data_IF_248851552286
#
_entry.id   IF_248851552286
#
_cell.length_a   1.000
_cell.length_b   1.000
_cell.length_c   1.000
_cell.angle_alpha   90.00
_cell.angle_beta   90.00
_cell.angle_gamma   90.00
#
_symmetry.space_group_name_H-M   'P 1'
#
loop_
_entity.id
_entity.type
_entity.pdbx_description
1 polymer ?
#
# COMPACT_ATOMS: atom_id res chain seq x y z
N UNK A 1 2.34 19.83 -1.68
CA UNK A 1 1.96 18.17 -2.07
C UNK A 1 2.39 17.77 -0.01
N UNK A 2 1.76 16.93 0.41
CA UNK A 2 2.11 16.63 1.86
C UNK A 2 3.41 15.42 1.54
N UNK A 3 3.89 16.14 2.79
CA UNK A 3 5.59 15.74 2.77
C UNK A 3 5.19 13.41 2.99
N UNK A 4 4.58 13.02 3.12
CA UNK A 4 4.24 11.53 3.33
C UNK A 4 3.89 11.29 2.12
N UNK A 5 3.31 11.81 1.27
CA UNK A 5 3.07 11.42 -0.06
C UNK A 5 4.22 11.67 -0.95
N UNK A 6 4.87 12.80 -1.03
CA UNK A 6 5.94 12.79 -1.47
C UNK A 6 7.06 12.35 -1.70
N UNK A 7 6.97 11.69 -0.09
CA UNK A 7 8.56 10.37 0.05
C UNK A 7 8.05 9.35 -0.11
N UNK A 8 6.74 8.87 -0.55
CA UNK A 8 6.17 7.52 -1.07
C UNK A 8 6.50 7.49 -2.63
N UNK A 9 5.94 8.44 -3.27
CA UNK A 9 5.99 8.66 -4.33
C UNK A 9 7.32 8.74 -4.93
N UNK A 10 8.41 9.17 -4.44
CA UNK A 10 9.55 9.28 -4.39
C UNK A 10 10.16 7.83 -4.66
N UNK A 11 10.03 7.15 -3.04
CA UNK A 11 10.61 6.01 -2.90
C UNK A 11 10.01 4.55 -3.92
N UNK A 12 8.70 4.80 -4.53
CA UNK A 12 8.29 4.45 -5.49
C UNK A 12 8.93 4.30 -6.70
N UNK A 13 9.41 5.70 -7.20
CA UNK A 13 9.96 6.13 -8.45
C UNK A 13 11.52 5.75 -8.45
N UNK A 14 11.96 5.27 -7.30
CA UNK A 14 13.27 4.85 -6.99
C UNK A 14 13.75 3.27 -7.56
N UNK A 15 12.22 2.35 -6.67
CA UNK A 15 12.17 0.68 -7.19
C UNK A 15 11.29 0.27 -8.00
N UNK A 16 10.09 1.20 -8.60
CA UNK A 16 9.64 0.87 -9.62
C UNK A 16 10.66 0.89 -11.03
N UNK A 17 10.85 -0.46 -11.07
CA UNK A 17 11.83 -0.58 -12.82
C UNK A 17 10.76 -1.29 -13.16
N UNK A 18 9.96 -0.86 -14.32
CA UNK A 18 9.02 -2.23 -14.82
C UNK A 18 10.22 -2.81 -15.98
N UNK A 19 10.43 -3.98 -15.54
CA UNK A 19 10.46 -5.10 -16.04
C UNK A 19 9.76 -6.40 -16.44
N UNK A 20 10.25 -7.01 -17.45
CA UNK A 20 9.57 -8.33 -18.47
C UNK A 20 9.46 -9.10 -17.34
N UNK A 21 7.85 -9.46 -17.31
CA UNK A 21 7.85 -10.87 -16.02
C UNK A 21 8.11 -10.37 -14.60
N UNK A 22 7.85 -9.56 -14.24
CA UNK A 22 7.71 -8.85 -12.87
C UNK A 22 6.84 -8.23 -12.62
N UNK A 23 6.23 -8.68 -11.00
CA UNK A 23 5.06 -8.12 -10.60
C UNK A 23 5.64 -6.90 -9.70
N UNK A 24 4.48 -6.02 -9.45
CA UNK A 24 4.78 -5.13 -8.52
C UNK A 24 3.38 -4.72 -7.75
N UNK A 25 3.17 -4.41 -6.71
CA UNK A 25 2.53 -4.08 -6.17
C UNK A 25 2.77 -3.49 -4.53
N UNK A 26 1.68 -2.66 -4.17
CA UNK A 26 1.79 -2.20 -2.92
C UNK A 26 1.92 -2.87 -1.82
N UNK A 27 2.05 -2.40 -0.95
CA UNK A 27 1.37 -3.08 0.47
C UNK A 27 0.91 -1.99 1.59
N UNK A 28 -0.20 -1.90 2.50
CA UNK A 28 -0.37 -1.60 3.52
C UNK A 28 -0.74 -1.95 4.55
N UNK A 29 0.11 -2.14 5.65
CA UNK A 29 -0.05 -2.52 6.77
C UNK A 29 -0.08 -1.72 7.89
N UNK A 30 -1.69 -2.24 8.44
CA UNK A 30 -2.05 -1.00 9.83
C UNK A 30 -1.25 -1.81 10.95
N UNK A 31 -0.40 -1.66 11.27
CA UNK A 31 0.30 -0.96 12.60
C UNK A 31 -0.49 -1.10 14.12
N UNK A 32 -1.12 -1.43 15.05
CA UNK A 32 -1.84 -1.22 16.10
C UNK A 32 -1.27 -0.60 16.86
N UNK A 33 -0.08 -1.32 16.97
CA UNK A 33 0.69 -1.02 18.39
C UNK A 33 1.21 0.27 18.59
N UNK A 34 2.15 0.70 17.27
CA UNK A 34 2.66 1.84 16.55
C UNK A 34 1.72 3.27 16.42
N UNK A 35 0.19 2.82 15.94
CA UNK A 35 -0.56 3.25 15.27
C UNK A 35 0.19 4.39 14.05
N UNK A 36 0.24 3.00 13.56
CA UNK A 36 1.05 3.88 11.80
C UNK A 36 0.72 2.70 10.91
N UNK A 37 1.26 3.71 9.58
CA UNK A 37 0.55 2.55 8.67
C UNK A 37 2.08 2.47 7.92
N UNK A 38 2.28 1.32 7.50
CA UNK A 38 3.43 1.03 6.66
C UNK A 38 3.35 0.85 5.53
N UNK A 39 3.96 1.70 4.60
CA UNK A 39 4.36 1.57 3.09
C UNK A 39 5.12 0.35 2.56
N UNK A 40 5.31 -0.89 1.57
CA UNK A 40 6.13 -1.41 1.16
C UNK A 40 5.70 -1.47 -0.24
N UNK A 41 6.90 -2.02 -0.96
CA UNK A 41 6.46 -1.97 -2.68
C UNK A 41 6.90 -3.45 -2.62
N UNK A 42 6.16 -4.44 -3.06
CA UNK A 42 6.89 -5.73 -2.85
C UNK A 42 6.57 -6.26 -4.85
N UNK A 43 8.03 -6.71 -5.18
CA UNK A 43 8.99 -7.11 -6.08
C UNK A 43 8.86 -8.27 -6.38
N UNK A 44 8.18 -9.15 -7.21
CA UNK A 44 8.12 -10.66 -7.36
C UNK A 44 8.62 -10.59 -9.01
N UNK A 45 10.08 -11.03 -9.31
CA UNK A 45 10.30 -11.84 -10.60
C UNK A 45 9.56 -13.04 -10.61
N UNK A 46 9.14 -13.49 -12.15
CA UNK A 46 8.47 -14.46 -12.53
C UNK A 46 9.80 -15.66 -12.30
N UNK A 47 9.44 -16.64 -11.40
CA UNK A 47 10.46 -17.91 -10.54
C UNK A 47 11.07 -17.52 -9.82
N UNK A 48 11.12 -16.24 -9.16
CA UNK A 48 12.21 -15.69 -8.31
C UNK A 48 11.54 -15.56 -7.07
N UNK A 49 11.82 -14.80 -5.81
CA UNK A 49 11.54 -14.62 -4.78
C UNK A 49 11.12 -13.20 -4.60
N UNK A 50 9.61 -13.12 -3.86
CA UNK A 50 9.45 -12.03 -3.32
C UNK A 50 10.38 -11.23 -2.94
N UNK A 51 10.94 -9.65 -3.45
CA UNK A 51 11.26 -8.61 -2.41
C UNK A 51 10.02 -7.88 -1.77
N UNK A 52 10.34 -7.71 -0.45
CA UNK A 52 9.01 -6.47 -0.29
C UNK A 52 10.46 -5.58 0.63
N UNK A 53 10.31 -4.45 0.20
CA UNK A 53 11.08 -2.83 0.03
C UNK A 53 10.21 -1.80 0.63
N UNK A 54 10.52 -1.81 2.41
CA UNK A 54 9.88 -0.55 2.89
C UNK A 54 10.14 0.91 2.57
N UNK A 55 8.77 1.45 2.03
CA UNK A 55 8.94 2.77 1.27
C UNK A 55 9.03 3.88 2.85
N UNK A 56 7.80 3.79 3.91
CA UNK A 56 7.48 4.72 4.35
C UNK A 56 6.59 4.57 5.60
N UNK A 57 6.81 5.01 6.61
CA UNK A 57 5.47 4.99 7.83
C UNK A 57 5.01 6.35 7.93
N UNK A 58 3.68 5.83 7.59
CA UNK A 58 2.76 7.56 8.32
C UNK A 58 2.16 7.18 9.45
N UNK A 59 2.63 8.33 10.69
CA UNK A 59 2.21 8.30 11.43
C UNK A 59 0.60 9.01 12.18
N UNK A 60 0.26 9.84 10.75
CA UNK A 60 -1.08 9.58 10.96
C UNK A 60 -2.03 8.64 11.11
N UNK A 61 -2.06 8.51 12.06
CA UNK A 61 -3.43 7.32 12.31
C UNK A 61 -4.74 7.53 11.81
N UNK A 62 -4.79 8.17 10.96
CA UNK A 62 -6.56 8.45 10.73
C UNK A 62 -6.27 7.61 9.08
N UNK A 63 -7.60 6.81 9.31
CA UNK A 63 -8.26 6.17 7.92
C UNK A 63 -8.37 7.04 6.70
N UNK A 64 -8.88 8.60 7.16
CA UNK A 64 -9.19 9.84 5.92
C UNK A 64 -8.28 10.18 5.69
N UNK A 65 -7.27 10.32 6.25
CA UNK A 65 -5.93 10.67 5.67
C UNK A 65 -5.20 9.65 4.90
N UNK A 66 -5.46 8.55 5.00
CA UNK A 66 -4.89 7.43 4.24
C UNK A 66 -5.68 6.94 3.34
N UNK A 67 -6.52 7.13 3.19
CA UNK A 67 -7.59 6.94 2.18
C UNK A 67 -7.02 8.27 1.24
N UNK A 68 -7.16 9.67 1.38
CA UNK A 68 -6.76 10.86 0.43
C UNK A 68 -5.14 10.47 0.12
N UNK A 69 -4.03 9.30 0.55
CA UNK A 69 -2.65 9.48 -0.05
C UNK A 69 -2.80 8.07 -0.75
N UNK A 70 -3.92 7.01 -0.62
CA UNK A 70 -4.25 6.26 -1.39
C UNK A 70 -4.70 6.57 -2.77
N UNK A 71 -5.37 7.24 -2.93
CA UNK A 71 -6.28 7.52 -4.25
C UNK A 71 -5.28 8.57 -5.06
N UNK A 72 -3.98 9.44 -4.05
CA UNK A 72 -3.24 10.48 -4.74
C UNK A 72 -1.93 9.78 -5.46
N UNK A 73 -1.67 8.57 -5.10
CA UNK A 73 -1.13 7.31 -5.49
C UNK A 73 -1.37 6.71 -6.84
N UNK A 74 -2.79 6.59 -6.89
CA UNK A 74 -3.62 5.80 -7.52
C UNK A 74 -3.96 6.77 -9.09
N UNK A 75 -3.72 7.84 -8.69
CA UNK A 75 -4.13 9.03 -10.04
C UNK A 75 -2.23 8.82 -10.51
N UNK A 76 -1.39 8.47 -10.15
CA UNK A 76 0.06 8.69 -10.86
C UNK A 76 0.35 6.75 -11.23
N UNK A 77 -0.02 5.85 -10.32
CA UNK A 77 0.57 4.66 -10.42
C UNK A 77 -0.83 3.55 -10.27
N UNK A 78 -0.88 2.60 -11.29
CA UNK A 78 -2.02 1.79 -11.80
C UNK A 78 -1.47 0.24 -10.44
N UNK A 79 -0.68 0.35 -9.47
CA UNK A 79 -0.13 -0.42 -8.87
C UNK A 79 -2.11 -1.57 -8.21
N UNK A 80 -1.53 -2.83 -7.86
CA UNK A 80 -2.52 -3.61 -7.10
C UNK A 80 -2.27 -3.11 -5.84
N UNK A 81 -3.07 -3.17 -4.16
CA UNK A 81 -2.84 -2.50 -3.39
C UNK A 81 -3.08 -4.02 -2.54
N UNK A 82 -2.65 -4.34 -1.63
CA UNK A 82 -2.84 -5.13 -0.67
C UNK A 82 -3.27 -4.47 0.71
N UNK A 83 -3.63 -5.06 1.54
CA UNK A 83 -4.01 -4.57 2.89
C UNK A 83 -4.42 -4.88 3.85
N UNK A 84 -3.12 -4.80 4.95
CA UNK A 84 -2.95 -5.69 6.16
C UNK A 84 -3.33 -5.50 7.16
N UNK A 85 -4.40 -6.00 8.09
CA UNK A 85 -4.55 -5.43 9.64
C UNK A 85 -5.99 -4.43 9.83
N UNK A 86 -6.71 -4.14 8.45
CA UNK A 86 -7.64 -3.62 8.34
C UNK A 86 -9.20 -4.33 8.34
N UNK A 87 -8.87 -5.03 8.55
CA UNK A 87 -10.12 -6.32 8.46
C UNK A 87 -11.07 -5.90 9.39
N UNK A 88 -12.75 -5.42 8.37
CA UNK A 88 -13.89 -4.85 9.31
C UNK A 88 -13.62 -3.18 9.31
N UNK A 89 -12.75 -3.00 8.72
CA UNK A 89 -12.55 -1.34 8.64
C UNK A 89 -13.37 -1.00 7.23
N UNK A 90 -13.90 0.02 7.11
CA UNK A 90 -13.98 1.22 5.63
C UNK A 90 -13.51 2.21 6.17
N UNK A 91 -13.25 2.59 4.32
CA UNK A 91 -13.08 3.89 4.16
C UNK A 91 -13.97 4.58 4.31
N UNK A 92 -13.33 5.93 4.77
CA UNK A 92 -14.07 7.19 5.19
C UNK A 92 -15.47 7.50 4.29
N UNK A 93 -14.72 7.71 3.60
CA UNK A 93 -15.27 8.13 2.10
C UNK A 93 -16.04 7.39 0.97
N UNK A 94 -15.40 6.78 0.54
CA UNK A 94 -16.10 5.71 -0.32
C UNK A 94 -16.69 4.41 0.42
N UNK A 95 -16.63 4.46 1.82
CA UNK A 95 -17.67 3.12 2.50
C UNK A 95 -17.70 1.98 1.95
N UNK A 96 -16.43 1.78 1.40
CA UNK A 96 -15.94 0.46 0.90
C UNK A 96 -15.29 -0.07 2.30
N UNK A 97 -15.15 -1.56 2.43
CA UNK A 97 -13.84 -2.11 3.25
C UNK A 97 -12.69 -2.23 2.37
N UNK A 98 -11.96 -1.99 3.44
CA UNK A 98 -10.75 -1.71 2.52
C UNK A 98 -10.08 -3.19 2.49
N UNK A 99 -9.79 -4.19 3.44
CA UNK A 99 -9.85 -5.14 3.21
C UNK A 99 -10.33 -6.32 3.50
N UNK A 100 -11.11 -6.84 2.18
CA UNK A 100 -12.08 -7.72 1.67
C UNK A 100 -11.59 -9.00 2.44
N UNK A 101 -12.34 -10.15 3.26
CA UNK A 101 -11.89 -11.04 3.87
C UNK A 101 -11.75 -12.01 3.00
N UNK A 102 -10.58 -12.77 2.87
CA UNK A 102 -10.34 -14.05 1.94
C UNK A 102 -11.25 -15.21 2.06
N UNK A 103 -11.73 -15.75 1.04
CA UNK A 103 -12.43 -17.32 1.64
C UNK A 103 -11.55 -18.26 1.30
N UNK A 104 -11.63 -18.93 2.60
CA UNK A 104 -11.29 -20.07 2.74
C UNK A 104 -10.79 -21.21 1.71
N UNK A 105 -11.13 -21.42 1.42
CA UNK A 105 -11.18 -21.82 0.80
C UNK A 105 -12.20 -21.79 0.13
N UNK A 106 -11.44 -20.74 0.34
CA UNK A 106 -12.33 -20.41 -0.68
C UNK A 106 -11.87 -20.79 -0.76
#
# INVERSE_FOLDING_TARGET
>A
MNRDLRIILERIKQNFTRKRDTEYYLQVVNDYYDQTFNFFINIRPHGKRLHSIPLHTVENYRLSYLEKIIDKIMEQYKFSITYDGFVGQKWPEKQELIQKRRHKDE
#
